data_IF_448469889029
#
_entry.id   IF_448469889029
#
_cell.length_a   1.000
_cell.length_b   1.000
_cell.length_c   1.000
_cell.angle_alpha   90.00
_cell.angle_beta   90.00
_cell.angle_gamma   90.00
#
_symmetry.space_group_name_H-M   'P 1'
#
loop_
_entity.id
_entity.type
_entity.pdbx_description
1 polymer ?
#
# COMPACT_ATOMS: atom_id res chain seq x y z
N UNK A 1 -15.87 13.18 2.97
CA UNK A 1 -15.01 14.15 1.94
C UNK A 1 -14.01 13.41 1.29
N UNK A 2 -13.59 13.44 -0.60
CA UNK A 2 -12.89 12.67 -0.79
C UNK A 2 -11.66 13.35 -0.90
N UNK A 3 -10.27 12.21 -0.31
CA UNK A 3 -9.12 12.83 -0.36
C UNK A 3 -8.19 13.38 -1.39
N UNK A 4 -7.64 14.09 -1.81
CA UNK A 4 -7.24 15.18 -2.71
C UNK A 4 -6.68 14.31 -4.00
N UNK A 5 -6.96 14.13 -4.87
CA UNK A 5 -5.99 13.18 -5.92
C UNK A 5 -5.02 13.94 -6.70
N UNK A 6 -3.73 13.48 -6.20
CA UNK A 6 -2.35 14.11 -6.42
C UNK A 6 -2.05 13.79 -7.79
N UNK A 7 -2.66 14.84 -8.26
CA UNK A 7 -2.10 14.78 -9.98
C UNK A 7 -1.14 15.37 -10.28
N UNK A 8 0.23 14.65 -10.41
CA UNK A 8 1.23 14.19 -10.65
C UNK A 8 1.91 13.40 -11.78
N UNK A 9 2.86 14.15 -13.22
CA UNK A 9 3.40 13.69 -14.23
C UNK A 9 4.17 11.84 -13.11
N UNK A 10 4.34 11.19 -14.23
CA UNK A 10 5.04 10.01 -14.45
C UNK A 10 6.86 10.47 -13.79
N UNK A 11 7.16 11.62 -14.47
CA UNK A 11 8.38 11.83 -14.30
C UNK A 11 8.87 12.51 -12.54
N UNK A 12 7.81 13.29 -12.76
CA UNK A 12 7.38 13.60 -10.93
C UNK A 12 7.46 12.62 -9.87
N UNK A 13 6.78 11.78 -10.35
CA UNK A 13 6.51 10.58 -9.34
C UNK A 13 8.00 9.52 -9.47
N UNK A 14 8.73 9.83 -10.70
CA UNK A 14 9.90 8.93 -10.57
C UNK A 14 10.80 9.50 -9.96
N UNK A 15 11.08 10.95 -9.91
CA UNK A 15 11.56 11.70 -8.80
C UNK A 15 11.54 11.73 -7.98
N UNK A 16 10.39 11.76 -6.94
CA UNK A 16 9.89 11.22 -5.52
C UNK A 16 9.72 10.10 -5.08
N UNK A 17 9.73 9.08 -5.87
CA UNK A 17 9.21 7.77 -5.32
C UNK A 17 10.61 7.14 -5.58
N UNK A 18 11.05 6.06 -5.24
CA UNK A 18 12.15 5.07 -5.25
C UNK A 18 11.62 4.48 -6.68
N UNK A 19 12.99 3.50 -7.33
CA UNK A 19 12.34 2.60 -8.26
C UNK A 19 11.77 1.47 -7.86
N UNK A 20 11.03 1.08 -7.05
CA UNK A 20 10.72 -0.15 -6.54
C UNK A 20 9.14 0.53 -5.94
N UNK A 21 9.06 1.71 -5.57
CA UNK A 21 7.68 2.47 -5.29
C UNK A 21 6.94 2.86 -6.41
N UNK A 22 7.74 3.48 -7.10
CA UNK A 22 6.91 3.73 -8.46
C UNK A 22 6.24 2.15 -9.10
N UNK A 23 7.49 1.35 -9.20
CA UNK A 23 6.94 0.31 -9.92
C UNK A 23 5.67 -0.75 -9.14
N UNK A 24 5.85 -0.47 -7.97
CA UNK A 24 4.43 -0.62 -7.29
C UNK A 24 3.16 -0.14 -7.32
N UNK A 25 3.64 1.23 -7.08
CA UNK A 25 2.60 2.17 -7.07
C UNK A 25 1.77 2.49 -8.62
N UNK A 26 2.78 2.50 -9.57
CA UNK A 26 2.38 2.93 -10.87
C UNK A 26 2.10 2.25 -11.20
N UNK A 27 3.10 0.71 -11.71
CA UNK A 27 3.11 0.09 -12.27
C UNK A 27 2.16 -1.33 -12.63
N UNK A 28 1.84 -1.38 -11.18
CA UNK A 28 0.71 -1.85 -10.85
C UNK A 28 1.68 -3.16 -10.31
N UNK A 29 3.36 -3.12 -9.93
CA UNK A 29 3.94 -3.88 -9.34
C UNK A 29 3.82 -4.65 -8.19
N UNK A 30 4.00 -5.99 -7.90
CA UNK A 30 3.96 -6.44 -6.28
C UNK A 30 5.55 -6.40 -6.02
N UNK A 31 5.95 -6.19 -5.01
CA UNK A 31 6.81 -6.54 -4.09
C UNK A 31 7.33 -8.10 -3.97
N UNK A 32 8.52 -8.22 -3.92
CA UNK A 32 8.82 -9.78 -3.05
C UNK A 32 8.07 -9.85 -2.39
N UNK A 33 7.87 -11.23 -1.54
CA UNK A 33 7.09 -12.52 -1.00
C UNK A 33 7.94 -11.74 -0.02
N UNK A 34 8.20 -11.17 1.62
CA UNK A 34 9.07 -10.92 3.17
C UNK A 34 10.09 -9.75 2.83
N UNK A 35 10.25 -8.81 1.15
CA UNK A 35 11.01 -8.12 1.16
C UNK A 35 10.72 -6.72 1.55
N UNK A 36 9.45 -6.67 2.12
CA UNK A 36 8.98 -5.22 2.32
C UNK A 36 9.10 -4.93 3.67
N UNK A 37 9.82 -4.07 3.87
CA UNK A 37 10.22 -3.23 5.16
C UNK A 37 8.94 -3.39 6.16
N UNK A 38 7.87 -3.22 5.53
CA UNK A 38 6.82 -3.01 6.82
C UNK A 38 6.01 -4.55 6.93
N UNK A 39 6.71 -5.56 6.32
CA UNK A 39 5.68 -6.77 6.44
C UNK A 39 6.52 -7.24 7.62
N UNK A 40 6.85 -7.04 8.46
CA UNK A 40 7.38 -7.96 9.68
C UNK A 40 7.81 -6.54 10.95
N UNK A 41 7.81 -5.08 10.51
CA UNK A 41 7.65 -4.19 10.89
C UNK A 41 6.16 -4.10 11.64
N UNK A 42 6.27 -4.03 13.41
CA UNK A 42 4.99 -4.07 13.95
C UNK A 42 5.07 -2.82 15.24
N UNK A 43 5.60 -1.50 14.54
CA UNK A 43 5.60 -0.03 15.34
C UNK A 43 4.52 0.24 15.78
N UNK A 44 3.79 1.03 16.96
CA UNK A 44 3.05 1.66 16.93
C UNK A 44 3.05 2.90 16.09
N UNK A 45 2.08 3.23 15.42
CA UNK A 45 1.84 4.21 14.57
C UNK A 45 1.33 4.29 13.23
N UNK A 46 0.76 5.31 12.61
CA UNK A 46 0.05 5.07 11.11
C UNK A 46 0.33 4.76 10.09
N UNK A 47 -0.19 4.04 9.28
CA UNK A 47 0.37 3.87 7.80
C UNK A 47 -0.04 4.88 7.10
N UNK A 48 0.70 5.28 6.36
CA UNK A 48 0.31 6.32 4.80
C UNK A 48 0.72 5.72 4.00
N UNK A 49 -0.17 6.61 2.87
CA UNK A 49 -0.19 6.33 1.10
C UNK A 49 1.36 6.75 0.95
N UNK A 50 2.67 6.00 0.85
CA UNK A 50 3.17 6.48 0.09
C UNK A 50 3.79 7.38 -1.15
N UNK A 51 2.48 7.44 -1.84
CA UNK A 51 2.20 8.80 -3.30
C UNK A 51 1.57 9.70 -2.34
N UNK A 52 0.18 9.81 -1.97
CA UNK A 52 -0.30 10.80 -1.52
C UNK A 52 -0.06 11.53 -0.26
N UNK A 53 0.39 10.70 1.01
CA UNK A 53 0.35 10.70 2.10
C UNK A 53 -0.79 10.27 3.19
N UNK A 54 -1.74 9.96 2.54
CA UNK A 54 -3.04 10.01 3.13
C UNK A 54 -3.09 8.70 4.36
N UNK A 55 -3.50 8.81 5.48
CA UNK A 55 -3.46 7.92 6.76
C UNK A 55 -4.28 6.48 6.02
N UNK A 56 -4.03 5.42 5.63
CA UNK A 56 -4.95 4.16 5.13
C UNK A 56 -5.24 3.14 6.60
N UNK A 57 -4.26 2.78 7.20
CA UNK A 57 -4.60 1.86 8.06
C UNK A 57 -3.96 2.40 9.42
N UNK A 58 -4.02 1.91 10.85
CA UNK A 58 -3.41 2.16 11.82
C UNK A 58 -2.47 0.94 12.13
N UNK A 59 -1.50 0.78 13.05
CA UNK A 59 -0.65 0.03 13.58
C UNK A 59 -1.62 -0.90 14.26
N UNK A 60 -2.01 -0.49 15.03
CA UNK A 60 -3.38 -1.38 15.96
C UNK A 60 -4.51 -2.34 14.76
N UNK A 61 -4.46 -2.22 13.76
CA UNK A 61 -5.14 -3.21 12.98
C UNK A 61 -4.25 -4.16 11.65
N UNK A 62 -2.82 -4.19 11.86
CA UNK A 62 -2.15 -4.87 11.73
C UNK A 62 -2.14 -6.14 12.30
N UNK A 63 -1.72 -7.46 11.58
CA UNK A 63 -1.84 -9.03 11.69
C UNK A 63 -1.09 -9.13 11.00
N UNK A 64 -0.05 -10.53 11.81
CA UNK A 64 0.53 -11.58 11.10
C UNK A 64 -0.58 -12.73 10.00
N UNK A 65 -0.22 -12.19 8.77
CA UNK A 65 -1.03 -13.49 8.10
C UNK A 65 -0.41 -14.88 7.37
N UNK A 66 0.67 -14.50 7.79
CA UNK A 66 1.91 -15.28 7.26
C UNK A 66 1.99 -14.82 5.86
N UNK A 67 1.34 -14.91 4.94
CA UNK A 67 1.32 -14.49 3.51
C UNK A 67 2.78 -14.02 3.35
N UNK A 68 3.90 -12.79 3.62
CA UNK A 68 4.57 -12.46 3.04
C UNK A 68 4.36 -10.47 2.87
N UNK A 69 3.23 -10.05 2.82
CA UNK A 69 2.63 -9.01 2.99
C UNK A 69 2.47 -8.53 3.94
N UNK A 70 2.04 -7.14 4.33
CA UNK A 70 1.61 -6.36 5.39
C UNK A 70 -0.43 -6.21 5.23
N UNK A 71 -0.36 -7.09 6.37
CA UNK A 71 -1.85 -7.26 6.52
C UNK A 71 -2.78 -6.54 7.55
N UNK A 72 -4.11 -6.14 7.42
CA UNK A 72 -4.71 -5.30 7.60
C UNK A 72 -6.19 -5.96 7.84
N UNK A 73 -6.83 -5.44 8.98
CA UNK A 73 -8.19 -6.11 9.06
C UNK A 73 -9.22 -4.93 9.14
N UNK A 74 -8.64 -3.23 9.40
CA UNK A 74 -9.56 -2.57 9.26
C UNK A 74 -8.45 -1.24 8.44
N UNK A 75 -9.55 -0.56 8.13
CA UNK A 75 -8.61 0.86 7.39
C UNK A 75 -9.93 1.78 7.84
N UNK A 76 -9.21 3.21 7.35
CA UNK A 76 -9.62 4.46 7.71
C UNK A 76 -10.79 4.91 7.37
N UNK A 77 -12.46 4.98 7.21
CA UNK A 77 -12.98 5.21 6.52
C UNK A 77 -12.90 5.99 5.52
N UNK A 78 -13.48 6.18 4.68
CA UNK A 78 -13.47 6.62 3.04
C UNK A 78 -11.88 6.84 2.42
N UNK A 79 -10.74 6.57 3.42
CA UNK A 79 -9.53 6.19 2.76
C UNK A 79 -9.02 5.55 1.57
N UNK A 80 -10.06 4.10 1.87
CA UNK A 80 -9.34 3.14 1.00
C UNK A 80 -10.59 2.79 0.00
N UNK A 81 -10.03 3.44 -1.67
CA UNK A 81 -11.50 2.69 -2.85
C UNK A 81 -10.99 0.89 -2.86
N UNK A 82 -11.92 0.11 -3.33
CA UNK A 82 -12.55 -1.12 -3.34
C UNK A 82 -12.64 -0.82 -4.95
N UNK A 83 -11.51 -1.01 -5.82
CA UNK A 83 -12.14 -1.66 -6.93
C UNK A 83 -12.00 -2.82 -6.89
N UNK A 84 -13.24 -3.39 -7.13
CA UNK A 84 -13.52 -4.95 -7.91
C UNK A 84 -12.97 -5.07 -9.00
N UNK A 85 -11.80 -5.70 -9.09
CA UNK A 85 -11.01 -6.30 -10.68
C UNK A 85 -11.84 -7.71 -10.99
N UNK A 86 -12.66 -7.50 -11.98
CA UNK A 86 -13.46 -8.32 -12.29
C UNK A 86 -12.47 -9.08 -13.59
N UNK A 87 -11.04 -8.83 -13.89
CA UNK A 87 -10.39 -9.34 -14.81
C UNK A 87 -9.64 -10.94 -14.27
N UNK A 88 -10.84 -12.06 -14.00
CA UNK A 88 -9.95 -13.45 -13.58
C UNK A 88 -8.99 -13.97 -14.47
N UNK A 89 -7.34 -13.62 -14.92
CA UNK A 89 -6.70 -14.47 -15.30
C UNK A 89 -5.76 -15.01 -14.22
N UNK A 90 -5.87 -16.04 -13.80
CA UNK A 90 -4.90 -16.91 -12.78
C UNK A 90 -3.89 -16.18 -12.18
N UNK A 91 -3.30 -15.74 -11.34
CA UNK A 91 -2.66 -16.62 -10.28
C UNK A 91 -2.63 -16.23 -9.03
N UNK A 92 -2.82 -17.22 -7.93
CA UNK A 92 -2.75 -17.38 -6.19
C UNK A 92 -3.68 -15.70 -5.80
N UNK A 93 -4.21 -16.37 -4.80
CA UNK A 93 -4.33 -15.78 -3.49
C UNK A 93 -4.44 -14.16 -3.21
N UNK A 94 -5.50 -13.45 -3.42
CA UNK A 94 -6.39 -12.55 -2.56
C UNK A 94 -4.50 -11.92 -1.41
N UNK A 95 -4.85 -10.49 -2.24
CA UNK A 95 -5.51 -9.34 -1.60
C UNK A 95 -4.00 -7.96 -2.32
N UNK A 96 -4.55 -7.54 -3.30
CA UNK A 96 -3.83 -6.37 -3.89
C UNK A 96 -3.79 -5.17 -2.99
N UNK A 97 -2.47 -5.41 -1.96
CA UNK A 97 -2.29 -3.99 -1.40
C UNK A 97 -0.34 -4.62 -1.47
N UNK A 98 0.23 -3.83 -2.63
CA UNK A 98 1.31 -3.47 -2.11
C UNK A 98 1.19 -2.06 -2.20
N UNK A 99 0.92 -1.58 -0.69
CA UNK A 99 1.06 -0.26 -0.53
C UNK A 99 2.17 0.01 0.25
N UNK A 100 3.05 0.67 -0.20
CA UNK A 100 4.03 1.16 -0.13
C UNK A 100 3.49 2.00 0.99
N UNK A 101 3.28 1.69 2.39
CA UNK A 101 2.58 2.29 3.71
C UNK A 101 4.07 3.03 4.27
N UNK A 102 3.86 4.34 4.40
CA UNK A 102 5.03 5.23 5.18
C UNK A 102 4.73 5.09 6.62
N UNK A 103 5.15 4.72 7.88
CA UNK A 103 4.61 4.54 9.03
C UNK A 103 5.15 6.26 9.83
N UNK A 104 4.17 6.95 10.10
CA UNK A 104 4.18 8.10 10.52
C UNK A 104 4.14 7.83 12.06
N UNK A 105 5.82 7.72 13.12
CA UNK A 105 5.54 7.24 14.44
C UNK A 105 5.03 8.86 15.50
#
# INVERSE_FOLDING_TARGET
MTAPKVEKSEDEWRAVLSPEQFRVLREKGTELRGTGEYDKFYGEGIYNCGGCGTPLYKSTTKFDSGCGWPAFYEGFPGAINRSSCVSLTLMEGGLRSPALLVVDT
#
